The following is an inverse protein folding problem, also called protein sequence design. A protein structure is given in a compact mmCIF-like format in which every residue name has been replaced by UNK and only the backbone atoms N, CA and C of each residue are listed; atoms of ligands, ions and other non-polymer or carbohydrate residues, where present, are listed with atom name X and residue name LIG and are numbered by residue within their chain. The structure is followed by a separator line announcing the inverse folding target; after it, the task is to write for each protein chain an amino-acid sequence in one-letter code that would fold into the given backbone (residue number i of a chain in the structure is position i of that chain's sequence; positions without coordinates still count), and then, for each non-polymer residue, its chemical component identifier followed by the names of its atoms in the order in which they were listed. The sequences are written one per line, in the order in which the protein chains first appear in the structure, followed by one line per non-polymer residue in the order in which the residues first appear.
data_IF_932443653102
#
_entry.id   IF_932443653102
#
_cell.length_a   1.000
_cell.length_b   1.000
_cell.length_c   1.000
_cell.angle_alpha   90.00
_cell.angle_beta   90.00
_cell.angle_gamma   90.00
#
_symmetry.space_group_name_H-M   'P 1'
#
loop_
_entity.id
_entity.type
_entity.pdbx_description
1 polymer ?
#
# COMPACT_ATOMS: atom_id res chain seq x y z
N UNK A 1 48.58 -8.97 -31.29
CA UNK A 1 47.06 -9.11 -31.32
C UNK A 1 46.46 -8.47 -29.80
N UNK A 2 46.09 -7.06 -30.18
CA UNK A 2 45.95 -6.68 -28.47
C UNK A 2 44.30 -6.98 -28.32
N UNK A 3 44.01 -7.64 -27.29
CA UNK A 3 42.82 -7.46 -26.77
C UNK A 3 42.26 -7.09 -25.32
N UNK A 4 41.94 -5.92 -24.97
CA UNK A 4 42.02 -5.06 -23.73
C UNK A 4 41.56 -5.34 -23.03
N UNK A 5 42.02 -4.91 -21.41
CA UNK A 5 41.47 -5.06 -19.86
C UNK A 5 40.77 -3.71 -20.32
N UNK A 6 39.56 -4.39 -19.82
CA UNK A 6 38.62 -2.80 -19.24
C UNK A 6 38.32 -3.43 -18.06
N UNK A 7 39.39 -2.57 -16.84
CA UNK A 7 39.14 -2.40 -15.43
C UNK A 7 38.22 -0.86 -15.85
N UNK A 8 37.07 -0.37 -15.13
CA UNK A 8 35.86 0.84 -14.95
C UNK A 8 35.83 0.22 -13.58
N UNK A 9 36.41 0.90 -12.84
CA UNK A 9 36.31 1.73 -11.30
C UNK A 9 34.99 2.54 -11.44
N UNK A 10 34.12 2.04 -10.91
CA UNK A 10 32.72 2.83 -10.00
C UNK A 10 33.43 2.61 -8.49
N UNK A 11 33.48 4.02 -8.30
CA UNK A 11 34.28 4.27 -6.98
C UNK A 11 33.78 5.77 -6.57
N UNK A 12 32.40 5.51 -5.46
CA UNK A 12 32.50 7.07 -5.04
C UNK A 12 31.01 7.29 -4.84
N UNK A 13 30.19 7.93 -3.95
CA UNK A 13 29.64 8.93 -3.28
C UNK A 13 27.87 8.30 -3.66
N UNK A 14 27.66 7.52 -2.50
CA UNK A 14 26.09 8.03 -1.88
C UNK A 14 26.63 7.46 -0.24
N UNK A 15 27.09 8.77 -0.15
CA UNK A 15 27.27 8.96 1.73
C UNK A 15 26.25 10.14 2.06
N UNK A 16 25.28 9.73 2.49
CA UNK A 16 24.07 10.71 3.46
C UNK A 16 23.15 10.15 4.02
N UNK A 17 23.81 9.39 4.60
CA UNK A 17 23.13 8.90 6.12
C UNK A 17 22.93 9.93 6.98
N UNK A 18 21.76 10.52 7.95
CA UNK A 18 21.31 10.60 9.32
C UNK A 18 21.20 12.19 8.90
N UNK A 19 20.66 12.62 9.07
CA UNK A 19 20.39 13.61 10.14
C UNK A 19 19.04 14.75 9.83
N UNK A 20 17.98 13.84 10.72
CA UNK A 20 16.82 14.43 11.21
C UNK A 20 16.46 14.20 12.71
N UNK A 21 17.88 14.24 13.65
CA UNK A 21 17.51 13.86 15.50
C UNK A 21 17.74 15.15 15.40
N UNK A 22 16.92 15.95 15.83
CA UNK A 22 17.21 17.36 17.17
C UNK A 22 16.41 18.69 17.03
N UNK A 23 14.98 17.49 17.76
CA UNK A 23 14.08 18.61 18.52
C UNK A 23 13.65 17.31 19.59
N UNK A 24 13.66 16.98 20.61
CA UNK A 24 15.28 17.96 21.60
C UNK A 24 14.20 17.77 23.27
N UNK A 25 15.35 17.40 23.93
CA UNK A 25 14.45 16.45 25.11
C UNK A 25 15.02 15.09 25.65
N UNK A 26 15.68 15.12 26.35
CA UNK A 26 16.44 14.04 26.81
C UNK A 26 15.70 13.78 28.11
N UNK A 27 15.50 12.02 28.43
CA UNK A 27 15.37 11.74 29.70
C UNK A 27 15.47 9.94 29.98
N UNK A 28 15.99 9.73 30.88
CA UNK A 28 16.82 7.89 29.89
C UNK A 28 15.62 7.38 30.41
N UNK A 29 15.77 5.98 29.99
CA UNK A 29 16.30 4.72 30.52
C UNK A 29 16.18 3.65 29.79
N UNK A 30 17.19 3.11 29.99
CA UNK A 30 17.74 1.63 29.24
C UNK A 30 16.45 0.78 29.23
N UNK A 31 15.48 0.24 28.65
CA UNK A 31 15.03 -0.94 29.02
C UNK A 31 14.95 -1.71 27.88
N UNK A 32 15.22 -3.21 28.22
CA UNK A 32 15.33 -4.20 27.52
C UNK A 32 14.09 -5.13 27.45
N UNK A 33 12.97 -5.04 26.20
CA UNK A 33 11.55 -5.71 26.44
C UNK A 33 11.83 -6.17 25.04
N UNK A 34 12.12 -7.63 25.32
CA UNK A 34 11.79 -9.11 24.65
C UNK A 34 10.45 -9.37 25.03
N UNK A 35 8.92 -8.59 24.55
CA UNK A 35 7.84 -8.97 24.80
C UNK A 35 7.31 -8.83 23.33
N UNK A 36 6.81 -9.77 23.03
CA UNK A 36 5.41 -10.22 22.23
C UNK A 36 4.19 -9.90 23.64
N UNK A 37 3.41 -9.29 22.89
CA UNK A 37 1.58 -10.61 23.33
C UNK A 37 1.01 -10.61 21.90
N UNK A 38 0.87 -11.59 21.64
CA UNK A 38 -0.29 -12.13 21.02
C UNK A 38 -1.42 -11.56 21.73
N UNK A 39 -2.12 -10.77 21.87
CA UNK A 39 -3.41 -10.63 22.87
C UNK A 39 -4.49 -11.45 22.53
N UNK A 40 -4.85 -12.54 23.07
CA UNK A 40 -6.06 -13.08 23.12
C UNK A 40 -7.28 -12.14 24.08
N UNK A 41 -8.21 -11.39 23.83
CA UNK A 41 -9.21 -11.48 24.64
C UNK A 41 -10.77 -11.88 23.96
N UNK A 42 -11.62 -12.67 24.52
CA UNK A 42 -12.87 -12.75 23.82
C UNK A 42 -13.97 -12.35 24.90
N UNK A 43 -14.98 -11.41 24.23
CA UNK A 43 -16.44 -11.61 24.76
C UNK A 43 -17.21 -11.23 23.76
N UNK A 44 -18.17 -12.27 23.60
CA UNK A 44 -19.05 -11.52 22.20
C UNK A 44 -20.31 -10.79 22.22
N UNK A 45 -19.75 -9.80 21.74
CA UNK A 45 -21.00 -8.15 21.35
C UNK A 45 -22.47 -8.67 20.75
N UNK A 46 -23.58 -9.53 20.91
CA UNK A 46 -24.40 -9.42 20.46
C UNK A 46 -24.92 -8.20 19.22
N UNK A 47 -24.23 -8.56 18.41
CA UNK A 47 -25.09 -7.54 16.85
C UNK A 47 -25.38 -8.06 16.09
N UNK A 48 -26.75 -7.90 15.40
CA UNK A 48 -27.06 -8.75 14.26
C UNK A 48 -26.69 -8.50 13.17
N UNK A 49 -25.91 -10.29 12.54
CA UNK A 49 -25.56 -10.16 11.61
C UNK A 49 -26.49 -10.67 10.79
N UNK A 50 -26.63 -10.93 9.56
CA UNK A 50 -27.58 -12.11 8.75
C UNK A 50 -27.12 -13.36 9.06
N UNK A 51 -27.24 -13.91 9.61
CA UNK A 51 -26.79 -15.99 9.25
C UNK A 51 -26.86 -16.57 8.56
N UNK A 52 -25.34 -16.28 7.38
CA UNK A 52 -25.18 -17.01 6.45
C UNK A 52 -24.47 -18.29 6.80
N UNK A 53 -25.44 -19.06 7.00
CA UNK A 53 -25.15 -20.66 7.44
C UNK A 53 -23.80 -20.58 5.94
N UNK A 54 -22.88 -20.42 5.95
CA UNK A 54 -21.72 -20.59 4.80
C UNK A 54 -21.23 -22.39 5.33
N UNK A 55 -21.17 -22.94 4.16
CA UNK A 55 -20.76 -24.13 4.12
C UNK A 55 -19.18 -24.42 4.25
N UNK A 56 -18.62 -25.21 4.82
CA UNK A 56 -17.42 -25.83 5.16
C UNK A 56 -16.69 -25.91 4.03
N UNK A 57 -16.52 -24.37 2.92
CA UNK A 57 -15.98 -24.33 2.12
C UNK A 57 -14.42 -23.82 2.57
N UNK A 58 -13.26 -24.12 2.19
CA UNK A 58 -12.17 -23.09 2.22
C UNK A 58 -12.18 -22.13 1.51
N UNK A 59 -11.40 -21.13 2.53
CA UNK A 59 -11.66 -19.52 1.85
C UNK A 59 -10.74 -20.13 0.47
N UNK A 60 -11.25 -18.83 0.04
CA UNK A 60 -10.27 -18.89 -1.81
C UNK A 60 -8.99 -18.07 -1.49
N UNK A 61 -8.26 -18.76 -1.77
CA UNK A 61 -6.78 -17.89 -2.07
C UNK A 61 -6.71 -16.78 -2.33
N UNK A 62 -6.03 -15.43 -1.90
CA UNK A 62 -5.92 -14.16 -2.89
C UNK A 62 -5.96 -14.63 -4.32
N UNK A 63 -5.34 -15.26 -5.01
CA UNK A 63 -5.12 -15.28 -6.76
C UNK A 63 -6.55 -15.77 -7.26
N UNK A 64 -7.06 -16.60 -6.56
CA UNK A 64 -8.88 -16.90 -6.67
C UNK A 64 -9.53 -15.77 -6.65
N UNK A 65 -9.36 -15.01 -5.42
CA UNK A 65 -10.40 -14.11 -5.15
C UNK A 65 -10.09 -12.54 -6.30
N UNK A 66 -9.00 -12.34 -6.67
CA UNK A 66 -8.61 -11.24 -7.12
C UNK A 66 -9.32 -10.80 -8.68
N UNK A 67 -9.79 -11.77 -9.19
CA UNK A 67 -10.20 -11.46 -10.27
C UNK A 67 -12.24 -10.75 -10.04
N UNK A 68 -12.44 -11.24 -9.15
CA UNK A 68 -14.03 -11.04 -8.48
C UNK A 68 -14.00 -9.38 -8.00
N UNK A 69 -13.07 -9.14 -7.07
CA UNK A 69 -12.15 -8.20 -6.01
C UNK A 69 -12.36 -6.82 -7.69
N UNK A 70 -11.58 -7.64 -8.25
CA UNK A 70 -10.89 -6.40 -9.89
C UNK A 70 -12.79 -5.52 -10.08
N UNK A 71 -13.50 -7.02 -10.31
CA UNK A 71 -14.56 -6.63 -10.72
C UNK A 71 -15.66 -5.94 -9.98
N UNK A 72 -15.82 -6.11 -8.98
CA UNK A 72 -16.47 -5.63 -7.74
C UNK A 72 -15.71 -3.64 -7.59
N UNK A 73 -14.91 -3.80 -7.34
CA UNK A 73 -14.19 -2.37 -7.08
C UNK A 73 -13.98 -1.73 -8.56
N UNK A 74 -14.10 -2.47 -9.72
CA UNK A 74 -13.88 -1.46 -11.05
C UNK A 74 -12.70 -1.53 -11.66
N UNK A 75 -11.80 -2.54 -11.30
CA UNK A 75 -10.15 -2.08 -11.56
C UNK A 75 -10.42 -2.99 -12.75
N UNK A 76 -9.83 -2.49 -13.75
CA UNK A 76 -9.79 -2.91 -14.92
C UNK A 76 -7.88 -2.93 -15.55
N UNK A 77 -7.52 -2.49 -14.46
CA UNK A 77 -5.75 -2.21 -14.93
C UNK A 77 -4.95 -1.54 -13.97
N UNK A 78 -3.97 -1.63 -14.41
CA UNK A 78 -3.07 -0.44 -13.66
C UNK A 78 -2.85 0.60 -13.54
N UNK A 79 -4.06 1.55 -12.10
CA UNK A 79 -3.99 2.60 -12.20
C UNK A 79 -2.60 3.86 -12.42
N UNK A 80 -2.40 4.27 -13.30
CA UNK A 80 -1.80 4.87 -13.68
C UNK A 80 -1.17 6.61 -13.97
N UNK A 81 -1.03 7.54 -13.48
CA UNK A 81 -1.70 8.66 -13.51
C UNK A 81 -0.38 9.96 -14.03
N UNK A 82 1.07 9.07 -14.19
CA UNK A 82 2.30 10.27 -14.63
C UNK A 82 2.10 11.23 -15.83
N UNK A 83 0.99 11.36 -16.62
CA UNK A 83 0.96 11.70 -17.60
C UNK A 83 -0.89 12.61 -17.72
N UNK A 84 -1.37 12.47 -16.41
CA UNK A 84 -2.50 12.99 -16.62
C UNK A 84 -2.17 14.16 -15.72
N UNK A 85 -3.34 15.19 -15.58
CA UNK A 85 -3.82 16.41 -15.24
C UNK A 85 -3.42 16.37 -13.58
N UNK A 86 -2.72 17.03 -12.82
CA UNK A 86 -2.70 16.92 -11.19
C UNK A 86 -4.31 16.90 -10.30
N UNK A 87 -5.03 17.21 -11.03
CA UNK A 87 -6.76 17.43 -10.81
C UNK A 87 -7.67 16.63 -11.45
N UNK A 88 -7.17 15.60 -12.33
CA UNK A 88 -8.14 14.52 -13.13
C UNK A 88 -9.12 13.82 -12.67
N UNK A 89 -10.29 13.96 -11.92
CA UNK A 89 -10.90 13.17 -11.35
C UNK A 89 -11.14 11.34 -11.39
N UNK A 90 -11.02 11.23 -12.88
CA UNK A 90 -10.66 9.88 -13.51
C UNK A 90 -9.54 9.39 -12.67
N UNK A 91 -8.36 9.74 -12.81
CA UNK A 91 -7.05 9.11 -12.08
C UNK A 91 -7.34 9.29 -10.53
N UNK A 92 -7.97 10.01 -9.77
CA UNK A 92 -8.61 9.78 -8.46
C UNK A 92 -9.84 8.74 -8.10
N UNK A 93 -10.30 8.49 -8.89
CA UNK A 93 -11.17 6.88 -8.90
C UNK A 93 -10.36 6.06 -9.22
N UNK A 94 -9.76 5.54 -10.36
CA UNK A 94 -9.00 4.51 -10.85
C UNK A 94 -8.16 4.37 -9.26
N UNK A 95 -7.44 5.54 -8.49
CA UNK A 95 -6.48 5.04 -7.55
C UNK A 95 -7.40 4.72 -6.14
N UNK A 96 -8.45 5.22 -6.37
CA UNK A 96 -9.52 5.12 -5.43
C UNK A 96 -9.71 3.40 -5.09
N UNK A 97 -10.24 3.11 -6.52
CA UNK A 97 -11.09 1.55 -6.46
C UNK A 97 -9.62 0.53 -6.05
N UNK A 98 -8.38 0.69 -7.01
CA UNK A 98 -7.24 0.17 -6.53
C UNK A 98 -7.04 -0.19 -5.07
N UNK A 99 -6.77 1.09 -3.81
CA UNK A 99 -6.94 1.14 -2.62
C UNK A 99 -7.68 0.53 -2.09
N UNK A 100 -8.95 0.61 -2.10
CA UNK A 100 -10.05 -0.30 -1.95
C UNK A 100 -10.21 -1.79 -1.68
N UNK A 101 -9.73 -2.04 -3.12
CA UNK A 101 -9.70 -2.95 -3.74
C UNK A 101 -8.57 -4.32 -2.76
N UNK A 102 -7.31 -3.44 -2.68
CA UNK A 102 -6.46 -3.95 -1.43
C UNK A 102 -6.74 -4.10 -0.12
N UNK A 103 -7.27 -3.23 0.38
CA UNK A 103 -7.29 -3.16 1.47
C UNK A 103 -8.44 -3.71 2.05
N UNK A 104 -9.75 -4.27 1.10
CA UNK A 104 -10.98 -5.51 1.28
C UNK A 104 -10.22 -6.95 0.92
N UNK A 105 -8.59 -6.69 0.28
CA UNK A 105 -8.10 -8.20 0.10
C UNK A 105 -7.29 -8.17 1.24
N UNK A 106 -6.88 -7.33 1.82
CA UNK A 106 -5.62 -7.45 3.08
C UNK A 106 -6.49 -7.78 4.77
N UNK A 107 -7.80 -7.44 4.62
CA UNK A 107 -9.02 -7.43 5.43
C UNK A 107 -9.43 -8.93 5.39
N UNK A 108 -9.79 -9.40 3.95
CA UNK A 108 -9.90 -11.03 3.90
C UNK A 108 -8.75 -12.16 4.06
N UNK A 109 -7.51 -11.64 4.13
CA UNK A 109 -6.67 -12.54 4.13
C UNK A 109 -5.92 -12.45 6.05
N UNK A 110 -6.03 -11.23 6.54
CA UNK A 110 -6.17 -11.46 8.30
C UNK A 110 -7.55 -12.03 8.45
N UNK A 111 -8.41 -12.02 8.16
CA UNK A 111 -9.63 -12.84 8.74
C UNK A 111 -9.66 -14.55 8.56
N UNK A 112 -9.45 -14.94 7.25
CA UNK A 112 -9.24 -16.08 6.55
C UNK A 112 -8.01 -16.66 6.77
N UNK A 113 -6.57 -16.73 6.96
CA UNK A 113 -5.53 -16.98 6.80
C UNK A 113 -5.03 -16.56 8.23
N UNK A 114 -5.37 -16.09 9.45
CA UNK A 114 -4.68 -15.92 10.89
C UNK A 114 -3.25 -16.82 11.04
N UNK A 115 -3.23 -17.73 10.34
CA UNK A 115 -1.85 -17.95 10.60
C UNK A 115 -0.40 -17.66 9.82
N UNK A 116 -0.78 -16.81 8.81
CA UNK A 116 -0.21 -15.63 8.28
C UNK A 116 0.15 -16.47 6.76
N UNK A 117 -0.17 -17.53 6.45
CA UNK A 117 -0.13 -17.75 4.94
C UNK A 117 0.88 -16.81 3.51
N UNK A 118 -0.55 -16.05 4.08
CA UNK A 118 -0.47 -14.69 2.85
C UNK A 118 0.25 -13.10 3.35
N UNK A 119 0.81 -13.28 4.55
CA UNK A 119 1.11 -12.24 4.85
C UNK A 119 2.11 -11.22 3.83
N UNK A 120 2.98 -11.64 3.06
CA UNK A 120 3.28 -10.81 2.08
C UNK A 120 2.47 -9.99 0.93
N UNK A 121 1.32 -10.75 0.63
CA UNK A 121 0.02 -10.36 0.07
C UNK A 121 -0.70 -8.94 0.87
N UNK A 122 -0.82 -9.23 2.38
CA UNK A 122 -1.36 -8.37 3.13
C UNK A 122 -0.38 -6.89 3.10
N UNK A 123 0.87 -7.31 3.97
CA UNK A 123 1.83 -5.88 3.56
C UNK A 123 1.44 -5.68 2.32
N UNK A 124 1.78 -6.23 1.11
CA UNK A 124 2.03 -5.71 -0.27
C UNK A 124 0.44 -4.41 -0.11
N UNK A 125 -0.33 -4.99 0.08
CA UNK A 125 -1.88 -4.28 -0.19
C UNK A 125 -2.00 -3.29 1.11
N UNK A 126 -1.42 -3.39 2.56
CA UNK A 126 -1.18 -2.43 2.80
C UNK A 126 -0.34 -1.38 2.35
N UNK A 127 0.86 -1.66 1.78
CA UNK A 127 1.61 -0.36 1.17
C UNK A 127 0.64 0.57 0.33
N UNK A 128 0.19 -0.33 -0.55
CA UNK A 128 -0.78 0.40 -1.81
C UNK A 128 -1.79 1.03 -0.94
N UNK A 129 -2.39 0.57 0.40
CA UNK A 129 -3.51 1.63 0.91
C UNK A 129 -2.53 3.19 1.27
N UNK A 130 -1.58 2.64 1.96
CA UNK A 130 -0.89 3.53 2.32
C UNK A 130 -0.07 4.77 1.34
N UNK A 131 0.09 4.58 0.13
CA UNK A 131 0.11 4.83 -1.03
C UNK A 131 -0.74 6.14 -1.54
N UNK A 132 -2.12 5.20 -1.85
CA UNK A 132 -3.24 5.66 -2.17
C UNK A 132 -3.62 6.86 -1.25
N UNK A 133 -3.68 6.50 0.28
CA UNK A 133 -3.68 7.50 1.12
C UNK A 133 -3.05 9.05 1.48
N UNK A 134 -1.70 8.62 0.81
CA UNK A 134 -1.17 9.59 0.65
C UNK A 134 -0.85 10.56 -0.59
N UNK A 135 -1.51 10.23 -1.62
CA UNK A 135 -2.30 10.84 -3.13
C UNK A 135 -2.99 11.71 -2.39
N UNK A 136 -4.25 10.82 -1.56
CA UNK A 136 -5.50 11.94 -1.12
C UNK A 136 -4.91 12.91 -0.19
N UNK A 137 -4.39 12.37 1.08
CA UNK A 137 -4.14 13.56 1.85
C UNK A 137 -3.36 14.64 0.56
N UNK A 138 -2.53 14.56 0.06
CA UNK A 138 -2.38 15.77 -0.81
C UNK A 138 -2.78 16.83 -1.36
N UNK A 139 -4.65 15.62 -1.75
CA UNK A 139 -5.68 16.57 -2.64
C UNK A 139 -5.43 16.05 -4.31
N UNK A 140 -4.31 15.41 -4.65
CA UNK A 140 -4.21 14.88 -5.73
C UNK A 140 -5.24 14.28 -6.70
N UNK A 141 -5.53 14.87 -7.44
CA UNK A 141 -6.35 13.85 -8.61
C UNK A 141 -7.97 13.89 -8.07
N UNK A 142 -8.40 15.26 -7.88
CA UNK A 142 -9.74 15.94 -6.90
C UNK A 142 -9.92 14.85 -5.85
N UNK A 143 -8.82 13.90 -5.24
CA UNK A 143 -9.11 13.09 -3.80
C UNK A 143 -8.95 13.60 -3.08
N UNK A 144 -9.67 13.73 -1.77
CA UNK A 144 -9.49 14.14 -0.37
C UNK A 144 -10.80 15.44 -0.61
N UNK A 145 -10.68 16.01 0.23
CA UNK A 145 -11.32 17.40 0.60
C UNK A 145 -10.91 18.16 -0.66
N UNK A 146 -12.29 19.56 -0.62
CA UNK A 146 -12.37 20.22 -1.89
C UNK A 146 -12.60 21.92 -0.48
N UNK A 147 -11.51 22.41 -1.49
CA UNK A 147 -10.22 22.77 -2.04
C UNK A 147 -9.51 21.99 -1.32
N UNK A 148 -8.35 21.58 -2.14
CA UNK A 148 -7.58 20.86 -1.20
C UNK A 148 -6.54 21.62 -0.68
N UNK A 149 -5.85 21.09 0.65
CA UNK A 149 -5.20 21.50 1.57
C UNK A 149 -3.75 21.43 1.21
N UNK A 150 -2.82 21.64 -0.02
CA UNK A 150 -1.94 21.95 -0.89
C UNK A 150 -2.27 22.93 -2.13
N UNK A 151 -1.27 23.88 -2.31
CA UNK A 151 -1.75 25.00 -3.43
C UNK A 151 -1.42 23.81 -4.11
N UNK A 152 -2.42 24.33 -5.49
CA UNK A 152 -1.74 23.86 -6.57
C UNK A 152 -0.53 23.96 -7.79
N UNK A 153 -0.01 25.18 -7.25
CA UNK A 153 1.72 24.91 -8.37
C UNK A 153 2.66 24.17 -7.64
N UNK A 154 2.60 23.42 -5.92
CA UNK A 154 2.74 22.17 -5.35
C UNK A 154 2.24 20.95 -5.31
N UNK A 155 1.16 20.98 -6.04
CA UNK A 155 0.54 19.67 -6.22
C UNK A 155 0.77 19.19 -7.53
N UNK A 156 1.11 20.17 -8.38
CA UNK A 156 1.49 20.06 -10.19
C UNK A 156 3.33 19.65 -10.07
N UNK A 157 3.81 19.93 -9.21
CA UNK A 157 4.80 18.47 -8.80
C UNK A 157 5.31 17.59 -7.96
N UNK A 158 4.09 17.59 -7.20
CA UNK A 158 4.18 15.88 -6.47
C UNK A 158 3.36 15.15 -6.57
N UNK A 159 2.15 15.48 -7.19
CA UNK A 159 1.07 14.38 -7.64
C UNK A 159 1.71 13.26 -8.72
N UNK A 160 2.40 13.68 -9.62
CA UNK A 160 2.83 12.92 -10.53
C UNK A 160 3.86 11.83 -9.98
N UNK A 161 4.93 12.36 -8.83
CA UNK A 161 5.46 11.64 -8.08
C UNK A 161 4.95 10.57 -7.49
N UNK A 162 3.95 11.15 -6.59
CA UNK A 162 3.19 10.13 -5.67
C UNK A 162 2.15 9.44 -6.30
N UNK A 163 1.90 9.41 -7.71
CA UNK A 163 1.03 8.78 -8.68
C UNK A 163 1.91 7.57 -8.97
N UNK A 164 3.07 7.82 -9.03
CA UNK A 164 4.50 6.78 -9.36
C UNK A 164 4.17 5.66 -8.40
N UNK A 165 4.55 6.39 -7.19
CA UNK A 165 4.63 5.56 -6.08
C UNK A 165 3.27 4.55 -5.83
N UNK A 166 2.32 4.93 -5.84
CA UNK A 166 1.16 4.27 -5.61
C UNK A 166 0.72 3.13 -6.90
N UNK A 167 1.12 3.47 -8.19
CA UNK A 167 1.10 2.72 -9.09
C UNK A 167 2.28 1.38 -9.45
N UNK A 168 3.39 1.63 -8.70
CA UNK A 168 4.49 0.83 -8.33
C UNK A 168 3.87 -0.17 -6.97
N UNK A 169 3.25 0.27 -5.93
CA UNK A 169 2.58 -0.42 -5.19
C UNK A 169 1.27 -1.40 -5.61
N UNK A 170 1.34 -0.99 -6.60
CA UNK A 170 -0.33 -1.71 -7.14
C UNK A 170 0.05 -3.17 -8.12
N UNK A 171 1.66 -2.92 -9.12
CA UNK A 171 2.34 -3.54 -9.15
C UNK A 171 3.05 -4.62 -8.61
N UNK A 172 3.42 -3.96 -7.30
CA UNK A 172 3.79 -5.06 -5.75
C UNK A 172 2.78 -6.20 -5.67
N UNK A 173 1.75 -5.28 -5.41
CA UNK A 173 0.68 -6.01 -5.01
C UNK A 173 0.33 -7.40 -5.74
N UNK A 174 0.01 -6.83 -7.10
CA UNK A 174 -0.47 -7.22 -7.80
C UNK A 174 0.69 -9.32 -8.16
N UNK A 175 2.12 -8.80 -8.13
CA UNK A 175 2.78 -9.62 -8.07
C UNK A 175 2.72 -10.82 -7.70
N UNK A 176 2.76 -9.88 -6.02
CA UNK A 176 2.57 -10.87 -4.69
C UNK A 176 1.59 -11.73 -4.84
N UNK A 177 0.27 -11.26 -5.58
CA UNK A 177 -1.22 -11.93 -5.51
C UNK A 177 -1.19 -13.29 -6.54
N UNK A 178 -0.70 -12.52 -7.62
CA UNK A 178 -0.22 -13.69 -9.07
C UNK A 178 0.97 -14.56 -9.18
N UNK A 179 2.38 -14.06 -8.35
CA UNK A 179 3.44 -15.34 -8.37
C UNK A 179 3.37 -15.59 -7.10
N UNK A 180 3.38 -16.84 -6.64
CA UNK A 180 3.73 -17.72 -5.43
C UNK A 180 5.14 -17.72 -5.38
#
# INVERSE_FOLDING_TARGET
MTTRRFALALSAAVTTALTLSACGGDNGNAADERQSPRAASSAPSESKQPSESASSEKPGTPAELLPAYRIAYGVTGSPMCSHVAWDDPGCGKDLTAAGELAGAMAKSIERDFPDGEYTEVEKSAHHLVKAVNTVRKLGCYGMGSTPPKTDSAKLRELCPSMSTIASLAWLNFESNVTLP
#
